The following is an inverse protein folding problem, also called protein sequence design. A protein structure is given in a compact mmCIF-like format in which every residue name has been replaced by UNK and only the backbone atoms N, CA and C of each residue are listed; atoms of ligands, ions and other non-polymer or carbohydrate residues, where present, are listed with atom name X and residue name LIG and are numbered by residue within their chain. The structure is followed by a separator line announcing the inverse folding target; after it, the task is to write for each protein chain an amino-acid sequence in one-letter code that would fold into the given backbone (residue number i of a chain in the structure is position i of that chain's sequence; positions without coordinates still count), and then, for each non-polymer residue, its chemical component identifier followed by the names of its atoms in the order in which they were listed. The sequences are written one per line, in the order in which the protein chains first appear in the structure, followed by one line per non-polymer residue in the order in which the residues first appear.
data_IF_990704765396
#
_entry.id   IF_990704765396
#
_cell.length_a   1.000
_cell.length_b   1.000
_cell.length_c   1.000
_cell.angle_alpha   90.00
_cell.angle_beta   90.00
_cell.angle_gamma   90.00
#
_symmetry.space_group_name_H-M   'P 1'
#
loop_
_entity.id
_entity.type
_entity.pdbx_description
1 polymer ?
#
# COMPACT_ATOMS: atom_id res chain seq x y z
N UNK A 1 3.20 6.09 -16.99
CA UNK A 1 1.88 6.54 -17.12
C UNK A 1 0.84 5.66 -18.13
N UNK A 2 2.23 5.85 -19.66
CA UNK A 2 1.32 4.46 -21.01
C UNK A 2 0.92 3.44 -20.26
N UNK A 3 1.91 2.46 -19.92
CA UNK A 3 1.51 1.29 -18.88
C UNK A 3 0.10 1.02 -18.24
N UNK A 4 -0.40 2.03 -17.78
CA UNK A 4 -0.79 2.25 -16.78
C UNK A 4 -2.20 2.56 -17.43
N UNK A 5 -2.44 3.72 -18.38
CA UNK A 5 -3.29 4.03 -19.00
C UNK A 5 -3.76 2.66 -19.86
N UNK A 6 -3.05 2.14 -20.69
CA UNK A 6 -3.02 0.60 -21.48
C UNK A 6 -3.41 0.17 -20.70
N UNK A 7 -3.14 -0.43 -19.53
CA UNK A 7 -4.37 -1.89 -18.59
C UNK A 7 -5.11 -1.00 -17.99
N UNK A 8 -5.70 -0.18 -17.46
CA UNK A 8 -6.81 0.44 -16.92
C UNK A 8 -7.88 0.84 -18.25
N UNK A 9 -7.42 0.85 -19.17
CA UNK A 9 -8.36 0.91 -20.54
C UNK A 9 -8.45 2.64 -20.67
N UNK A 10 -7.26 3.86 -19.98
CA UNK A 10 -8.41 4.56 -19.67
C UNK A 10 -7.08 5.77 -20.22
N UNK A 11 -7.47 7.12 -21.15
CA UNK A 11 -6.35 8.16 -21.80
C UNK A 11 -5.55 8.58 -21.21
N UNK A 12 -4.45 9.10 -21.68
CA UNK A 12 -3.72 9.91 -20.83
C UNK A 12 -3.80 10.91 -20.69
N UNK A 13 -4.96 11.92 -20.88
CA UNK A 13 -4.99 13.28 -20.63
C UNK A 13 -5.82 12.99 -18.87
N UNK A 14 -6.83 11.68 -19.34
CA UNK A 14 -7.25 11.46 -17.70
C UNK A 14 -6.38 11.13 -17.30
N UNK A 15 -6.00 10.27 -16.65
CA UNK A 15 -4.71 9.80 -16.05
C UNK A 15 -4.10 10.88 -15.42
N UNK A 16 -3.52 11.98 -16.52
CA UNK A 16 -2.61 12.86 -15.96
C UNK A 16 -3.57 14.32 -15.34
N UNK A 17 -4.90 14.40 -15.37
CA UNK A 17 -5.70 14.87 -14.99
C UNK A 17 -6.01 14.26 -13.41
N UNK A 18 -5.77 13.21 -13.29
CA UNK A 18 -5.88 12.39 -12.26
C UNK A 18 -5.07 12.14 -11.48
N UNK A 19 -3.50 12.48 -11.91
CA UNK A 19 -2.49 12.36 -10.99
C UNK A 19 -2.27 13.68 -10.12
N UNK A 20 -2.89 15.02 -10.78
CA UNK A 20 -2.20 16.64 -10.37
C UNK A 20 -3.36 16.76 -9.71
N UNK A 21 -5.13 16.15 -10.32
CA UNK A 21 -6.13 17.26 -9.45
C UNK A 21 -7.07 16.36 -8.33
N UNK A 22 -6.98 15.04 -8.64
CA UNK A 22 -7.44 14.08 -8.07
C UNK A 22 -7.05 14.16 -6.52
N UNK A 23 -7.62 13.78 -5.45
CA UNK A 23 -7.70 13.63 -3.67
C UNK A 23 -6.87 12.31 -3.92
N UNK A 24 -6.18 12.16 -2.67
CA UNK A 24 -5.47 10.73 -2.30
C UNK A 24 -5.74 9.36 -2.41
N UNK A 25 -7.45 9.19 -2.90
CA UNK A 25 -7.97 8.53 -2.71
C UNK A 25 -8.62 7.71 -3.73
N UNK A 26 -7.83 9.02 -5.04
CA UNK A 26 -8.87 8.58 -6.34
C UNK A 26 -7.57 7.07 -6.57
N UNK A 27 -8.46 6.25 -7.52
CA UNK A 27 -8.32 4.83 -7.92
C UNK A 27 -7.00 4.92 -8.95
N UNK A 28 -7.21 5.94 -10.03
CA UNK A 28 -6.51 5.96 -11.30
C UNK A 28 -5.09 6.49 -10.21
N UNK A 29 -5.03 7.50 -9.45
CA UNK A 29 -3.92 8.01 -8.94
C UNK A 29 -3.03 7.25 -7.90
N UNK A 30 -3.74 6.32 -7.44
CA UNK A 30 -3.46 4.99 -6.46
C UNK A 30 -2.41 4.19 -7.51
N UNK A 31 -3.35 3.63 -8.41
CA UNK A 31 -2.65 3.02 -9.30
C UNK A 31 -1.55 3.06 -9.94
N UNK A 32 -1.50 4.43 -10.39
CA UNK A 32 -0.04 5.09 -10.83
C UNK A 32 1.16 5.02 -9.97
N UNK A 33 0.31 5.36 -8.35
CA UNK A 33 1.94 5.16 -7.64
C UNK A 33 2.25 4.19 -7.36
N UNK A 34 1.51 3.20 -6.79
CA UNK A 34 1.51 1.95 -6.76
C UNK A 34 2.72 1.28 -7.76
N UNK A 35 2.49 1.35 -8.86
CA UNK A 35 3.14 0.68 -10.28
C UNK A 35 4.67 1.33 -10.24
N UNK A 36 4.55 2.94 -10.16
CA UNK A 36 5.50 3.86 -9.67
C UNK A 36 7.03 3.11 -8.86
N UNK A 37 6.49 3.46 -7.64
CA UNK A 37 7.01 3.01 -6.75
C UNK A 37 7.56 0.97 -6.85
N UNK A 38 6.59 0.70 -6.86
CA UNK A 38 6.96 -1.21 -7.38
C UNK A 38 8.06 -1.09 -8.47
N UNK A 39 8.01 -0.34 -9.14
CA UNK A 39 9.74 -0.33 -10.16
C UNK A 39 10.64 0.26 -9.12
N UNK A 40 10.28 1.57 -8.59
CA UNK A 40 11.53 2.10 -7.61
C UNK A 40 12.14 1.27 -6.56
N UNK A 41 11.68 0.57 -6.16
CA UNK A 41 11.83 -0.69 -4.84
C UNK A 41 12.89 -1.86 -5.57
N UNK A 42 12.31 -2.11 -6.84
CA UNK A 42 13.11 -3.08 -7.60
C UNK A 42 14.35 -2.47 -8.06
N UNK A 43 14.62 -0.87 -8.47
CA UNK A 43 16.05 -0.19 -8.85
C UNK A 43 16.87 -0.22 -7.54
N UNK A 44 16.18 0.20 -6.63
CA UNK A 44 17.32 -0.05 -5.37
C UNK A 44 17.25 -1.40 -5.16
N UNK A 45 17.15 -2.50 -5.17
CA UNK A 45 17.44 -3.91 -4.82
C UNK A 45 18.44 -4.46 -5.98
N UNK A 46 18.44 -3.93 -7.19
CA UNK A 46 19.63 -3.61 -8.38
C UNK A 46 20.90 -3.34 -8.36
N UNK A 47 20.83 -2.12 -7.80
CA UNK A 47 21.86 -1.16 -7.47
C UNK A 47 22.51 -1.75 -6.63
N UNK A 48 22.25 -2.79 -5.58
CA UNK A 48 23.41 -2.92 -4.13
C UNK A 48 24.19 -4.00 -4.47
N UNK A 49 24.48 -4.63 -5.76
CA UNK A 49 25.50 -6.12 -6.29
C UNK A 49 26.73 -5.19 -6.48
N UNK A 50 27.45 -3.90 -6.56
CA UNK A 50 28.70 -3.50 -6.87
C UNK A 50 29.47 -3.11 -5.77
N UNK A 51 29.28 -3.22 -4.80
CA UNK A 51 29.98 -3.16 -3.48
C UNK A 51 30.70 -3.93 -2.78
N UNK A 52 32.21 -3.99 -3.32
CA UNK A 52 33.49 -4.83 -2.33
C UNK A 52 32.81 -5.04 -0.80
N UNK A 53 33.53 -6.14 -0.82
CA UNK A 53 33.54 -6.56 1.06
C UNK A 53 34.47 -6.04 1.84
N UNK A 54 34.08 -4.22 2.35
CA UNK A 54 34.89 -4.29 3.30
C UNK A 54 33.73 -4.60 4.85
N UNK A 55 34.60 -5.38 5.55
CA UNK A 55 34.02 -5.90 6.52
C UNK A 55 34.54 -4.90 8.25
N UNK A 56 33.41 -4.04 8.20
CA UNK A 56 33.83 -3.07 9.11
C UNK A 56 32.96 -3.57 10.45
N UNK A 57 34.29 -3.93 10.79
CA UNK A 57 34.08 -4.47 12.28
C UNK A 57 34.38 -4.00 13.49
N UNK A 58 33.09 -4.08 14.21
CA UNK A 58 33.27 -2.95 15.63
C UNK A 58 34.69 -2.48 16.12
N UNK A 59 34.68 -1.38 16.62
CA UNK A 59 34.95 -0.52 17.60
C UNK A 59 34.30 -0.04 18.69
N UNK A 60 33.75 -0.40 19.60
CA UNK A 60 33.50 0.43 20.73
C UNK A 60 34.12 1.31 21.50
N UNK A 61 35.02 2.58 20.98
CA UNK A 61 35.90 3.52 21.53
C UNK A 61 35.43 4.75 21.18
N UNK A 62 35.55 5.58 22.57
CA UNK A 62 35.43 6.82 22.36
C UNK A 62 33.99 7.65 22.72
N UNK A 63 33.10 7.25 23.59
CA UNK A 63 32.57 8.05 24.21
C UNK A 63 33.27 9.12 25.03
N UNK A 64 33.39 9.96 25.02
CA UNK A 64 33.26 11.34 25.60
C UNK A 64 33.08 12.77 24.72
N UNK A 65 32.51 13.05 26.06
CA UNK A 65 31.52 14.24 26.47
C UNK A 65 32.18 15.25 25.88
N UNK A 66 31.53 16.75 25.10
CA UNK A 66 31.49 17.69 25.10
C UNK A 66 29.84 18.31 24.78
N UNK A 67 29.74 19.02 25.46
CA UNK A 67 28.63 20.28 26.04
C UNK A 67 28.33 20.79 24.59
N UNK A 68 26.56 21.29 24.71
CA UNK A 68 25.81 21.97 23.96
C UNK A 68 26.26 23.48 23.56
N UNK A 69 26.01 24.39 22.85
CA UNK A 69 24.88 25.33 22.80
C UNK A 69 24.07 25.12 21.53
N UNK A 70 22.66 25.42 22.09
CA UNK A 70 22.14 26.38 21.85
C UNK A 70 21.35 26.97 20.31
N UNK A 71 20.15 26.07 20.08
CA UNK A 71 19.01 27.05 19.44
C UNK A 71 17.66 26.56 19.96
N UNK A 72 17.20 27.23 20.74
CA UNK A 72 15.52 26.70 20.94
C UNK A 72 14.87 27.62 20.15
N UNK A 73 14.06 27.06 19.56
CA UNK A 73 12.57 27.39 19.12
C UNK A 73 11.60 26.90 20.03
N UNK A 74 11.19 28.04 20.93
CA UNK A 74 10.32 27.87 21.84
C UNK A 74 8.90 26.95 21.28
N UNK A 75 8.41 26.05 22.12
CA UNK A 75 6.92 25.90 22.15
C UNK A 75 6.13 26.86 22.62
N UNK A 76 5.21 27.59 21.79
CA UNK A 76 4.25 28.62 22.31
C UNK A 76 2.90 27.63 23.14
N UNK A 77 2.70 28.75 23.56
CA UNK A 77 2.13 27.81 25.32
C UNK A 77 0.36 27.62 24.91
N UNK A 78 -0.14 26.53 25.99
CA UNK A 78 -1.48 26.26 25.37
C UNK A 78 -2.47 27.50 26.11
N UNK A 79 -3.16 27.63 26.20
CA UNK A 79 -4.41 28.34 26.93
C UNK A 79 -5.38 27.71 27.25
N UNK A 80 -5.81 27.85 27.88
CA UNK A 80 -6.79 27.17 28.24
C UNK A 80 -7.87 27.64 28.68
N UNK A 81 -9.44 27.29 28.82
CA UNK A 81 -10.72 28.16 29.05
C UNK A 81 -11.37 28.15 27.28
N UNK A 82 -12.96 27.02 27.82
CA UNK A 82 -14.11 26.96 28.27
C UNK A 82 -14.54 27.94 28.10
N UNK A 83 -16.18 27.18 27.14
CA UNK A 83 -17.13 28.01 26.86
C UNK A 83 -18.05 27.91 25.56
N UNK A 84 -18.80 26.85 25.71
CA UNK A 84 -19.94 26.64 25.26
C UNK A 84 -20.93 28.24 25.30
N UNK A 85 -20.97 28.52 24.23
CA UNK A 85 -22.38 29.35 24.19
C UNK A 85 -23.07 29.11 22.90
N UNK A 86 -24.09 28.38 23.59
CA UNK A 86 -25.30 28.14 22.18
C UNK A 86 -25.73 29.76 21.79
N UNK A 87 -26.07 29.92 20.77
CA UNK A 87 -27.02 30.86 20.18
C UNK A 87 -28.03 30.62 19.18
N UNK A 88 -28.90 30.92 19.23
CA UNK A 88 -29.99 30.62 18.96
C UNK A 88 -30.15 31.52 17.91
N UNK A 89 -29.94 31.17 16.44
CA UNK A 89 -30.96 32.06 15.64
C UNK A 89 -31.36 30.97 14.13
N UNK A 90 -32.58 31.42 14.00
CA UNK A 90 -33.62 30.30 13.23
C UNK A 90 -33.06 31.38 11.46
N UNK A 91 -33.77 30.76 11.00
CA UNK A 91 -34.13 30.53 9.14
C UNK A 91 -32.81 30.38 8.18
N UNK A 92 -32.70 30.01 7.21
CA UNK A 92 -31.79 29.77 6.10
C UNK A 92 -32.01 28.59 5.38
N UNK A 93 -32.62 28.03 4.64
CA UNK A 93 -32.92 26.43 4.11
C UNK A 93 -31.39 27.00 3.36
N UNK A 94 -30.47 26.39 3.27
CA UNK A 94 -29.22 26.08 2.51
C UNK A 94 -28.81 24.66 2.26
N UNK A 95 -29.42 23.80 1.52
CA UNK A 95 -28.79 22.84 1.31
C UNK A 95 -27.30 22.81 0.70
N UNK A 96 -26.65 23.62 1.26
CA UNK A 96 -25.34 23.12 1.23
C UNK A 96 -24.80 21.53 1.05
N UNK A 97 -24.26 20.72 0.30
CA UNK A 97 -23.67 19.70 -0.03
C UNK A 97 -22.93 19.63 1.04
N UNK A 98 -23.24 18.71 2.33
CA UNK A 98 -22.44 18.46 3.17
C UNK A 98 -20.89 17.56 2.57
N UNK A 99 -20.10 18.23 2.83
CA UNK A 99 -18.70 17.21 1.90
C UNK A 99 -18.71 16.69 3.08
N UNK A 100 -18.79 15.22 2.56
CA UNK A 100 -18.52 14.03 3.21
C UNK A 100 -17.10 14.05 3.22
N UNK A 101 -15.86 14.77 4.41
CA UNK A 101 -15.01 15.06 4.61
C UNK A 101 -14.16 13.36 4.07
N UNK A 102 -13.93 12.75 2.54
CA UNK A 102 -13.32 11.75 2.64
C UNK A 102 -12.43 11.46 3.55
N UNK A 103 -12.52 10.26 4.15
CA UNK A 103 -11.16 9.29 4.84
C UNK A 103 -10.29 9.28 4.42
N UNK A 104 -8.99 9.57 4.54
CA UNK A 104 -8.26 8.90 3.68
C UNK A 104 -8.04 7.53 3.83
N UNK A 105 -7.47 7.11 2.98
CA UNK A 105 -7.76 5.84 2.70
C UNK A 105 -6.16 5.15 3.51
N UNK A 106 -5.82 4.30 3.99
CA UNK A 106 -4.92 3.94 5.38
C UNK A 106 -4.49 2.89 4.55
N UNK A 107 -3.01 2.71 3.45
CA UNK A 107 -2.69 1.45 3.57
C UNK A 107 -2.33 0.60 4.81
N UNK A 108 -2.30 -1.10 3.81
CA UNK A 108 -1.81 -1.76 5.23
C UNK A 108 -1.13 -3.06 4.28
N UNK A 109 -0.34 -4.07 4.57
CA UNK A 109 0.15 -5.09 4.29
C UNK A 109 -0.66 -6.35 4.38
N UNK A 110 -0.69 -6.42 2.79
CA UNK A 110 -1.62 -8.16 2.70
C UNK A 110 -2.86 -7.56 3.36
N UNK A 111 -4.04 -9.04 3.37
CA UNK A 111 -5.51 -8.77 3.53
C UNK A 111 -5.48 -9.58 5.40
N UNK A 112 -6.21 -9.40 6.01
CA UNK A 112 -6.52 -10.10 6.98
C UNK A 112 -7.92 -10.70 7.43
N UNK A 113 -7.59 -11.28 7.64
CA UNK A 113 -8.51 -12.77 8.09
C UNK A 113 -8.72 -12.97 9.69
N UNK A 114 -10.06 -13.25 10.33
CA UNK A 114 -10.53 -13.45 11.64
C UNK A 114 -11.30 -14.87 11.34
N UNK A 115 -10.92 -15.91 10.44
CA UNK A 115 -11.11 -17.38 10.26
C UNK A 115 -10.11 -18.45 10.66
N UNK A 116 -10.15 -19.24 11.07
CA UNK A 116 -9.04 -19.96 11.77
C UNK A 116 -8.01 -20.33 10.73
N UNK A 117 -6.54 -20.54 10.95
CA UNK A 117 -5.58 -20.44 9.94
C UNK A 117 -5.73 -21.98 8.68
N UNK A 118 -6.22 -22.93 9.56
CA UNK A 118 -7.04 -24.16 8.81
C UNK A 118 -7.84 -23.48 7.47
N UNK A 119 -9.06 -22.80 7.86
CA UNK A 119 -10.05 -22.21 6.82
C UNK A 119 -9.73 -21.36 6.07
N UNK A 120 -8.32 -20.46 6.13
CA UNK A 120 -8.30 -19.35 5.97
C UNK A 120 -7.22 -19.65 4.94
N UNK A 121 -6.29 -20.79 4.84
CA UNK A 121 -5.42 -21.64 3.73
C UNK A 121 -6.73 -22.65 2.70
N UNK A 122 -7.33 -23.15 3.10
CA UNK A 122 -8.36 -23.66 2.42
C UNK A 122 -9.43 -22.70 1.97
N UNK A 123 -9.65 -21.95 2.24
CA UNK A 123 -10.16 -21.21 1.11
C UNK A 123 -8.67 -20.71 -0.18
N UNK A 124 -7.82 -20.11 0.30
CA UNK A 124 -6.70 -19.80 -0.48
C UNK A 124 -6.84 -20.67 -1.57
N UNK A 125 -6.24 -21.77 -1.07
CA UNK A 125 -5.99 -23.45 -1.61
C UNK A 125 -7.49 -23.38 -3.09
N UNK A 126 -8.44 -23.63 -2.39
CA UNK A 126 -9.76 -23.08 -3.36
C UNK A 126 -10.01 -22.15 -4.54
N UNK A 127 -9.68 -20.96 -4.49
CA UNK A 127 -9.15 -19.70 -5.22
C UNK A 127 -7.76 -19.58 -5.77
N UNK A 128 -7.10 -20.52 -5.53
CA UNK A 128 -5.91 -20.19 -6.21
C UNK A 128 -5.82 -21.52 -7.07
N UNK A 129 -6.67 -22.43 -6.85
CA UNK A 129 -7.00 -23.37 -8.30
C UNK A 129 -7.43 -22.86 -9.88
N UNK A 130 -8.46 -21.49 -9.80
CA UNK A 130 -8.99 -21.12 -10.70
C UNK A 130 -7.88 -20.26 -11.21
N UNK A 131 -6.37 -20.08 -10.43
CA UNK A 131 -5.41 -18.88 -11.20
C UNK A 131 -4.48 -19.74 -11.42
N UNK A 132 -4.31 -20.03 -12.82
CA UNK A 132 -2.82 -20.10 -13.51
C UNK A 132 -1.88 -19.42 -14.10
N UNK A 133 -1.97 -18.44 -13.41
CA UNK A 133 -1.17 -17.14 -14.47
C UNK A 133 0.17 -16.79 -14.05
N UNK A 134 0.63 -16.58 -12.20
CA UNK A 134 1.84 -16.51 -11.99
C UNK A 134 2.35 -17.04 -11.36
N UNK A 135 4.10 -17.16 -10.87
CA UNK A 135 4.46 -17.74 -9.66
C UNK A 135 4.06 -16.39 -8.47
N UNK A 136 3.72 -16.77 -7.68
CA UNK A 136 3.44 -16.16 -6.28
C UNK A 136 3.69 -16.79 -5.06
N UNK A 137 4.18 -16.16 -3.87
CA UNK A 137 4.50 -16.70 -2.42
C UNK A 137 3.46 -16.42 -1.76
N UNK A 138 2.88 -17.37 -1.12
CA UNK A 138 1.61 -16.60 -0.02
C UNK A 138 2.04 -16.98 1.43
N UNK A 139 1.98 -16.02 2.12
CA UNK A 139 2.32 -16.51 3.71
C UNK A 139 1.46 -15.91 4.68
N UNK A 140 0.87 -17.07 5.46
CA UNK A 140 0.07 -16.34 6.62
C UNK A 140 0.67 -16.18 7.74
N UNK A 141 0.28 -15.13 8.60
CA UNK A 141 0.76 -14.60 9.91
C UNK A 141 0.49 -14.39 10.66
N UNK A 142 0.14 -14.34 11.88
CA UNK A 142 -0.46 -14.86 12.94
C UNK A 142 -0.13 -13.64 13.03
N UNK A 143 -1.27 -12.44 13.45
CA UNK A 143 -0.64 -10.91 14.19
C UNK A 143 -1.78 -11.04 15.97
N UNK A 144 -2.49 -11.25 15.76
CA UNK A 144 -3.01 -11.33 17.52
C UNK A 144 -3.64 -13.20 17.42
N UNK A 145 -4.66 -13.35 18.59
CA UNK A 145 -4.65 -14.78 18.73
C UNK A 145 -6.58 -14.61 17.69
N UNK A 146 -6.79 -13.70 17.20
CA UNK A 146 -8.27 -13.98 16.69
C UNK A 146 -8.05 -13.01 15.20
N UNK A 147 -6.40 -12.82 14.90
CA UNK A 147 -6.41 -12.04 13.71
C UNK A 147 -5.15 -12.48 13.08
N UNK A 148 -5.38 -13.09 11.64
CA UNK A 148 -4.29 -13.26 10.44
C UNK A 148 -4.13 -12.34 9.46
N UNK A 149 -2.86 -12.44 8.91
CA UNK A 149 -2.34 -11.26 7.71
C UNK A 149 -2.01 -12.42 7.21
N UNK A 150 -2.34 -12.64 5.89
CA UNK A 150 -1.64 -13.21 4.51
C UNK A 150 -1.28 -12.11 3.81
N UNK A 151 0.32 -12.41 3.75
CA UNK A 151 0.94 -11.56 2.48
C UNK A 151 1.28 -12.25 1.05
N UNK A 152 1.25 -11.45 -0.07
CA UNK A 152 1.62 -11.91 -1.44
C UNK A 152 2.82 -11.43 -1.33
N UNK A 153 3.52 -12.29 -1.90
CA UNK A 153 5.09 -11.74 -2.79
C UNK A 153 5.31 -12.00 -4.45
N UNK A 154 5.13 -11.08 -5.04
CA UNK A 154 5.95 -11.60 -6.38
C UNK A 154 6.91 -12.43 -6.38
N UNK A 155 7.19 -13.58 -7.32
CA UNK A 155 8.72 -13.94 -7.60
C UNK A 155 8.59 -13.72 -8.72
N UNK A 156 7.94 -13.15 -9.49
CA UNK A 156 8.37 -12.74 -11.07
C UNK A 156 8.05 -14.41 -12.22
N UNK A 157 8.66 -13.88 -13.19
CA UNK A 157 7.80 -15.34 -14.12
C UNK A 157 8.68 -16.24 -14.45
N UNK A 158 9.05 -16.93 -14.84
CA UNK A 158 9.99 -18.17 -15.13
C UNK A 158 10.34 -17.72 -16.06
N UNK A 159 12.36 -17.68 -15.96
CA UNK A 159 12.95 -17.64 -16.84
C UNK A 159 13.73 -18.22 -18.37
N UNK A 160 12.33 -17.92 -18.93
CA UNK A 160 11.99 -18.25 -20.40
C UNK A 160 11.66 -17.00 -21.14
N UNK A 161 11.30 -16.30 -21.55
CA UNK A 161 11.35 -15.18 -22.01
C UNK A 161 11.86 -13.55 -21.77
N UNK A 162 12.98 -13.28 -22.56
CA UNK A 162 13.63 -11.97 -22.64
C UNK A 162 12.74 -11.05 -21.99
N UNK A 163 12.99 -10.62 -21.18
CA UNK A 163 12.99 -9.28 -20.41
C UNK A 163 13.21 -7.63 -21.17
N UNK A 164 12.70 -7.32 -22.27
CA UNK A 164 12.01 -6.15 -22.84
C UNK A 164 11.90 -4.98 -21.87
N UNK A 165 12.71 -3.65 -21.60
CA UNK A 165 12.05 -3.20 -20.72
C UNK A 165 10.26 -3.00 -20.70
N UNK A 166 9.77 -2.95 -21.87
CA UNK A 166 8.41 -2.52 -21.30
C UNK A 166 7.62 -3.60 -20.60
N UNK A 167 8.36 -4.87 -20.55
CA UNK A 167 7.86 -6.43 -19.43
C UNK A 167 7.88 -5.75 -18.19
N UNK A 168 8.91 -5.05 -17.84
CA UNK A 168 8.75 -4.78 -16.11
C UNK A 168 7.22 -4.39 -15.51
N UNK A 169 7.17 -2.99 -16.16
CA UNK A 169 5.63 -2.65 -16.11
C UNK A 169 4.51 -4.03 -15.74
N UNK A 170 4.42 -4.90 -17.33
CA UNK A 170 3.67 -5.55 -17.35
C UNK A 170 3.84 -7.01 -15.76
N UNK A 171 5.13 -7.27 -15.61
CA UNK A 171 4.93 -8.32 -14.50
C UNK A 171 4.30 -7.42 -13.29
N UNK A 172 4.40 -6.35 -13.26
CA UNK A 172 3.71 -5.53 -11.52
C UNK A 172 2.33 -6.04 -12.25
N UNK A 173 1.87 -5.50 -13.06
CA UNK A 173 0.87 -5.44 -13.27
C UNK A 173 0.10 -6.88 -13.14
N UNK A 174 0.18 -7.59 -13.79
CA UNK A 174 0.04 -8.67 -13.54
C UNK A 174 -0.29 -9.56 -12.41
N UNK A 175 0.92 -9.37 -11.25
CA UNK A 175 0.80 -9.35 -10.12
C UNK A 175 -0.36 -8.47 -9.39
N UNK A 176 -0.53 -7.92 -9.76
CA UNK A 176 -1.54 -7.14 -9.12
C UNK A 176 -3.00 -7.39 -9.58
N UNK A 177 -3.08 -8.03 -11.08
CA UNK A 177 -4.37 -8.70 -11.18
C UNK A 177 -4.56 -10.08 -10.74
N UNK A 178 -3.48 -10.43 -10.60
CA UNK A 178 -3.69 -12.05 -9.66
C UNK A 178 -4.34 -11.57 -8.22
N UNK A 179 -3.66 -10.64 -7.51
CA UNK A 179 -3.82 -10.36 -6.32
C UNK A 179 -5.39 -10.01 -6.10
N UNK A 180 -5.84 -8.97 -7.15
CA UNK A 180 -7.04 -8.66 -7.19
C UNK A 180 -7.85 -9.63 -7.36
N UNK A 181 -8.11 -10.76 -8.59
CA UNK A 181 -8.79 -11.58 -8.86
C UNK A 181 -9.10 -12.59 -7.26
N UNK A 182 -7.72 -13.73 -6.74
CA UNK A 182 -7.11 -13.53 -5.24
C UNK A 182 -8.44 -12.86 -3.83
N UNK A 183 -8.05 -11.89 -4.22
CA UNK A 183 -8.62 -11.38 -3.00
C UNK A 183 -9.95 -11.01 -3.14
N UNK A 184 -10.36 -10.94 -4.31
CA UNK A 184 -12.49 -11.20 -4.94
C UNK A 184 -12.56 -12.15 -4.45
N UNK A 185 -11.60 -13.40 -4.93
CA UNK A 185 -12.70 -15.03 -4.66
C UNK A 185 -12.53 -15.13 -3.13
N UNK A 186 -11.99 -14.81 -2.65
CA UNK A 186 -11.23 -14.94 -0.99
C UNK A 186 -12.88 -13.85 -0.12
N UNK A 187 -12.90 -12.49 -0.74
CA UNK A 187 -14.17 -11.58 -0.05
C UNK A 187 -15.34 -12.49 -0.10
N UNK A 188 -15.97 -13.28 -1.58
CA UNK A 188 -17.29 -14.12 -1.59
C UNK A 188 -17.14 -15.21 -0.69
N UNK A 189 -15.74 -15.97 -0.59
CA UNK A 189 -16.26 -17.16 0.16
C UNK A 189 -16.52 -17.32 1.67
N UNK A 190 -16.24 -15.79 2.11
CA UNK A 190 -16.46 -16.03 3.68
C UNK A 190 -18.32 -16.01 4.70
N UNK A 191 -18.72 -16.58 3.19
CA UNK A 191 -20.26 -16.12 3.76
C UNK A 191 -20.60 -17.82 4.05
N UNK A 192 -19.91 -18.55 4.01
CA UNK A 192 -20.62 -20.12 3.93
C UNK A 192 -20.50 -20.76 5.18
N UNK A 193 -20.00 -20.13 6.40
CA UNK A 193 -19.84 -21.52 7.96
C UNK A 193 -20.13 -20.49 9.01
N UNK A 194 -21.26 -20.59 9.19
CA UNK A 194 -22.60 -20.81 10.23
C UNK A 194 -22.53 -21.50 10.53
#
# INVERSE_FOLDING_TARGET
VDLVCAKMGVEREEMLHAIHTAGDNDALKIAYNLVRDSQRMKELSESKHDGDGDRGMFTDAERKQHEKPSDGMAPLEELPTMGMYISQSKTGVSAQPVSRSTKKSRWHLGIRSRSQPYDVMSEVYRAMKSVDLLKVSLQLYKVDDRHFLLDFKNLGQSAGEKETYENSGSVAMGFFELCAILIRELAVGGGGSK
#
